data_IF_210853172112
#
_entry.id   IF_210853172112
#
_cell.length_a   1.000
_cell.length_b   1.000
_cell.length_c   1.000
_cell.angle_alpha   90.00
_cell.angle_beta   90.00
_cell.angle_gamma   90.00
#
_symmetry.space_group_name_H-M   'P 1'
#
loop_
_entity.id
_entity.type
_entity.pdbx_description
1 polymer ?
#
# COMPACT_ATOMS: atom_id res chain seq x y z
N UNK A 1 22.41 20.97 64.12
CA UNK A 1 22.86 20.23 62.74
C UNK A 1 21.65 19.05 62.61
N UNK A 2 20.51 19.95 61.69
CA UNK A 2 18.93 19.33 61.64
C UNK A 2 18.54 18.41 60.86
N UNK A 3 18.09 16.98 61.07
CA UNK A 3 17.57 16.00 60.00
C UNK A 3 17.19 16.18 58.61
N UNK A 4 18.40 15.58 58.19
CA UNK A 4 18.14 15.24 56.60
C UNK A 4 17.66 13.56 56.88
N UNK A 5 16.37 13.80 56.35
CA UNK A 5 15.38 12.24 56.33
C UNK A 5 16.21 11.48 55.50
N UNK A 6 16.77 10.00 55.84
CA UNK A 6 17.16 9.17 55.16
C UNK A 6 16.39 8.76 54.02
N UNK A 7 16.79 9.22 52.56
CA UNK A 7 16.15 8.93 51.70
C UNK A 7 16.56 7.58 51.10
N UNK A 8 15.38 6.51 51.19
CA UNK A 8 15.59 5.00 50.51
C UNK A 8 16.01 5.18 49.13
N UNK A 9 16.82 4.02 48.86
CA UNK A 9 17.14 3.97 47.76
C UNK A 9 16.12 4.11 46.49
N UNK A 10 14.35 3.80 46.83
CA UNK A 10 13.78 3.51 46.03
C UNK A 10 13.38 5.28 45.97
N UNK A 11 13.27 5.71 46.82
CA UNK A 11 13.22 7.33 47.26
C UNK A 11 14.33 8.38 46.00
N UNK A 12 15.09 7.96 46.14
CA UNK A 12 16.46 8.49 45.23
C UNK A 12 16.00 7.90 43.79
N UNK A 13 15.93 6.59 43.82
CA UNK A 13 15.57 6.20 41.93
C UNK A 13 14.03 7.00 41.71
N UNK A 14 13.13 7.04 42.35
CA UNK A 14 12.43 7.64 42.08
C UNK A 14 12.20 9.37 41.51
N UNK A 15 12.76 9.75 42.63
CA UNK A 15 13.16 11.77 42.32
C UNK A 15 13.88 11.79 40.97
N UNK A 16 14.67 10.59 41.02
CA UNK A 16 15.28 10.98 39.61
C UNK A 16 14.44 10.91 38.19
N UNK A 17 13.77 9.64 38.44
CA UNK A 17 12.36 9.10 37.72
C UNK A 17 11.54 10.56 37.24
N UNK A 18 11.22 11.04 38.42
CA UNK A 18 9.76 11.90 38.32
C UNK A 18 10.97 13.32 37.77
N UNK A 19 12.14 13.29 37.75
CA UNK A 19 13.09 14.87 37.36
C UNK A 19 12.99 14.52 35.55
N UNK A 20 13.49 13.48 35.15
CA UNK A 20 13.47 12.63 33.83
C UNK A 20 12.14 12.94 33.11
N UNK A 21 10.81 12.59 33.30
CA UNK A 21 9.97 12.46 33.40
C UNK A 21 9.57 14.13 33.09
N UNK A 22 10.06 14.88 33.93
CA UNK A 22 9.33 16.19 34.14
C UNK A 22 10.03 17.14 32.97
N UNK A 23 11.47 16.92 32.87
CA UNK A 23 12.45 17.08 32.01
C UNK A 23 11.67 16.86 30.77
N UNK A 24 11.12 15.62 30.17
CA UNK A 24 10.95 15.18 29.29
C UNK A 24 9.62 15.39 28.42
N UNK A 25 8.29 14.56 29.42
CA UNK A 25 6.89 15.33 29.25
C UNK A 25 6.60 16.27 29.19
N UNK A 26 6.52 17.07 29.99
CA UNK A 26 6.18 18.29 30.17
C UNK A 26 6.97 19.28 29.80
N UNK A 27 7.34 19.48 28.60
CA UNK A 27 8.02 20.09 27.67
C UNK A 27 6.73 20.83 26.47
N UNK A 28 6.61 21.41 26.32
CA UNK A 28 6.33 21.96 24.46
C UNK A 28 7.00 21.13 23.52
N UNK A 29 8.01 21.00 23.46
CA UNK A 29 8.47 20.47 22.49
C UNK A 29 8.13 18.74 22.64
N UNK A 30 8.28 18.38 23.80
CA UNK A 30 7.84 16.56 23.62
C UNK A 30 6.20 16.66 23.27
N UNK A 31 5.00 17.27 23.87
CA UNK A 31 3.57 17.25 22.89
C UNK A 31 3.49 18.13 21.92
N UNK A 32 4.39 18.97 20.78
CA UNK A 32 4.30 19.15 19.65
C UNK A 32 4.91 17.89 19.04
N UNK A 33 6.10 17.07 19.73
CA UNK A 33 6.51 16.63 18.95
C UNK A 33 6.03 15.16 18.57
N UNK A 34 5.66 15.07 19.93
CA UNK A 34 4.33 13.73 19.73
C UNK A 34 3.20 13.94 19.22
N UNK A 35 2.48 14.85 18.56
CA UNK A 35 1.40 14.92 17.78
C UNK A 35 1.99 15.13 16.49
N UNK A 36 2.72 15.98 16.62
CA UNK A 36 3.04 16.54 14.98
C UNK A 36 3.65 15.34 14.41
N UNK A 37 4.38 14.38 14.88
CA UNK A 37 5.55 13.58 14.12
C UNK A 37 4.64 12.39 13.48
N UNK A 38 3.33 11.74 14.13
CA UNK A 38 2.27 11.14 13.82
C UNK A 38 1.80 11.77 12.74
N UNK A 39 0.80 13.16 13.10
CA UNK A 39 0.24 13.37 12.14
C UNK A 39 1.18 13.97 10.38
N UNK A 40 2.46 14.49 10.65
CA UNK A 40 3.41 14.57 9.65
C UNK A 40 3.32 13.51 8.63
N UNK A 41 3.59 12.23 9.60
CA UNK A 41 4.31 10.87 9.24
C UNK A 41 2.82 10.22 8.25
N UNK A 42 1.38 10.43 8.85
CA UNK A 42 -0.01 9.83 8.32
C UNK A 42 0.03 10.82 7.05
N UNK A 43 0.29 12.44 7.29
CA UNK A 43 0.55 13.02 5.56
C UNK A 43 0.78 12.41 4.82
N UNK A 44 2.54 12.11 5.15
CA UNK A 44 3.75 11.62 4.33
C UNK A 44 2.95 10.47 3.52
N UNK A 45 2.25 9.30 4.12
CA UNK A 45 1.76 8.43 3.72
C UNK A 45 0.54 8.38 2.90
N UNK A 46 -0.09 9.06 3.13
CA UNK A 46 -1.26 10.06 2.46
C UNK A 46 -0.75 10.41 1.04
N UNK A 47 0.29 10.94 0.82
CA UNK A 47 0.84 12.13 -0.19
C UNK A 47 1.65 10.68 -0.77
N UNK A 48 2.45 9.85 0.11
CA UNK A 48 3.41 8.80 -1.25
C UNK A 48 2.53 8.81 -2.25
N UNK A 49 1.46 7.81 -2.27
CA UNK A 49 0.56 7.39 -3.83
C UNK A 49 0.72 8.66 -4.93
N UNK A 50 0.42 9.50 -4.52
CA UNK A 50 0.09 10.71 -5.43
C UNK A 50 2.00 11.13 -5.48
N UNK A 51 2.47 10.94 -5.05
CA UNK A 51 3.67 10.99 -5.29
C UNK A 51 4.72 10.41 -5.99
N UNK A 52 4.46 8.79 -6.05
CA UNK A 52 5.09 7.75 -6.57
C UNK A 52 3.77 7.65 -7.86
N UNK A 53 2.79 8.28 -8.45
CA UNK A 53 2.28 8.49 -9.43
C UNK A 53 2.86 9.62 -10.19
N UNK A 54 4.11 8.95 -11.05
CA UNK A 54 4.45 9.00 -12.35
C UNK A 54 3.53 9.23 -13.64
N UNK A 55 3.15 10.49 -13.65
CA UNK A 55 2.71 10.75 -15.12
C UNK A 55 3.14 9.38 -16.48
N UNK A 56 2.64 8.44 -16.00
CA UNK A 56 2.75 7.63 -17.16
C UNK A 56 2.68 7.99 -18.42
N UNK A 57 3.88 7.28 -19.50
CA UNK A 57 4.52 8.24 -20.52
C UNK A 57 3.38 7.49 -21.31
N UNK A 58 2.53 8.31 -22.63
CA UNK A 58 1.78 8.22 -23.24
C UNK A 58 2.18 6.77 -24.27
N UNK A 59 1.09 5.56 -24.30
CA UNK A 59 0.91 4.73 -24.73
C UNK A 59 1.19 5.16 -26.49
N UNK A 60 1.86 5.40 -27.22
CA UNK A 60 1.79 5.73 -28.52
C UNK A 60 3.14 4.82 -29.41
N UNK A 61 1.97 4.30 -30.46
CA UNK A 61 2.50 3.41 -31.47
C UNK A 61 2.04 2.27 -31.97
N UNK A 62 2.51 1.12 -32.59
CA UNK A 62 1.93 0.53 -33.31
C UNK A 62 1.28 -1.51 -33.05
N UNK A 63 0.71 -1.52 -32.48
CA UNK A 63 0.14 -3.35 -31.75
C UNK A 63 0.41 -4.30 -33.15
N UNK A 64 0.80 -5.30 -33.41
CA UNK A 64 0.53 -5.97 -34.29
C UNK A 64 0.25 -7.31 -33.65
N UNK A 65 -1.13 -7.70 -34.26
CA UNK A 65 -1.58 -8.86 -33.71
C UNK A 65 -1.48 -9.66 -34.95
N UNK A 66 -1.50 -10.94 -34.89
CA UNK A 66 -1.30 -12.17 -36.05
C UNK A 66 -2.49 -13.03 -35.69
N UNK A 67 -3.20 -12.83 -36.40
CA UNK A 67 -4.60 -13.18 -35.95
C UNK A 67 -5.38 -14.25 -37.48
N UNK A 68 -5.45 -15.13 -37.89
CA UNK A 68 -6.14 -15.87 -38.63
C UNK A 68 -7.27 -15.30 -38.41
N UNK A 69 -8.00 -15.23 -37.77
CA UNK A 69 -9.41 -15.01 -37.88
C UNK A 69 -9.67 -13.24 -37.75
N UNK A 70 -9.03 -12.64 -37.76
CA UNK A 70 -8.81 -10.83 -37.77
C UNK A 70 -10.22 -10.56 -36.84
N UNK A 71 -10.65 -11.12 -35.54
CA UNK A 71 -11.63 -10.47 -35.05
C UNK A 71 -11.12 -10.08 -33.63
N UNK A 72 -9.90 -10.52 -33.29
CA UNK A 72 -9.36 -9.91 -31.79
C UNK A 72 -8.77 -8.76 -31.96
N UNK A 73 -8.76 -7.91 -32.72
CA UNK A 73 -8.05 -6.43 -33.09
C UNK A 73 -9.48 -5.69 -32.68
N UNK A 74 -10.38 -6.26 -33.48
CA UNK A 74 -11.45 -4.75 -33.18
C UNK A 74 -11.83 -4.61 -31.62
N UNK A 75 -11.64 -5.87 -30.52
CA UNK A 75 -11.85 -5.87 -29.49
C UNK A 75 -11.07 -5.72 -28.42
N UNK A 76 -9.94 -5.84 -28.93
CA UNK A 76 -8.43 -5.12 -27.72
C UNK A 76 -8.64 -3.85 -27.77
N UNK A 77 -8.95 -3.61 -29.35
CA UNK A 77 -8.88 -2.11 -29.53
C UNK A 77 -9.95 -1.40 -28.63
N UNK A 78 -11.09 -1.64 -28.69
CA UNK A 78 -12.01 -1.47 -27.81
C UNK A 78 -12.02 -1.76 -26.14
N UNK A 79 -11.31 -2.28 -25.54
CA UNK A 79 -11.13 -3.04 -24.19
C UNK A 79 -9.64 -1.52 -24.02
N UNK A 80 -8.70 -1.66 -24.55
CA UNK A 80 -7.86 -0.57 -24.54
C UNK A 80 -8.14 0.88 -24.42
N UNK A 81 -8.95 0.89 -25.33
CA UNK A 81 -9.53 2.72 -25.45
C UNK A 81 -10.47 2.87 -24.25
N UNK A 82 -11.27 2.05 -23.67
CA UNK A 82 -12.15 2.12 -22.47
C UNK A 82 -11.38 2.79 -21.33
N UNK A 83 -11.47 3.63 -20.91
CA UNK A 83 -11.52 4.72 -19.49
C UNK A 83 -11.34 3.16 -18.36
N UNK A 84 -10.75 2.53 -17.78
CA UNK A 84 -10.74 1.94 -16.66
C UNK A 84 -11.79 2.62 -15.07
N UNK A 85 -12.37 2.13 -15.01
CA UNK A 85 -13.40 2.37 -13.94
C UNK A 85 -12.64 2.16 -12.75
N UNK A 86 -11.86 2.93 -11.74
CA UNK A 86 -11.40 2.70 -10.85
C UNK A 86 -12.13 2.17 -9.44
N UNK A 87 -13.64 2.47 -9.76
CA UNK A 87 -14.77 1.90 -8.83
C UNK A 87 -14.51 0.72 -8.64
N UNK A 88 -14.66 -0.36 -9.75
CA UNK A 88 -15.10 -1.08 -10.36
C UNK A 88 -13.78 -2.48 -10.18
N UNK A 89 -12.45 -1.81 -10.13
CA UNK A 89 -11.24 -2.36 -9.86
C UNK A 89 -11.36 -2.28 -8.44
N UNK A 90 -11.32 -1.12 -7.82
CA UNK A 90 -11.15 -1.38 -6.42
C UNK A 90 -12.19 -2.19 -5.95
N UNK A 91 -13.73 -2.51 -6.35
CA UNK A 91 -14.25 -3.93 -6.41
C UNK A 91 -13.74 -5.18 -6.73
N UNK A 92 -13.02 -5.52 -7.34
CA UNK A 92 -12.32 -7.06 -7.94
C UNK A 92 -10.82 -6.50 -7.05
N UNK A 93 -10.28 -6.04 -6.64
CA UNK A 93 -9.01 -5.79 -5.72
C UNK A 93 -9.53 -6.23 -3.85
N UNK A 94 -11.06 -6.10 -3.63
CA UNK A 94 -11.59 -6.27 -2.84
C UNK A 94 -12.19 -7.83 -2.80
N UNK A 95 -12.18 -8.45 -3.78
CA UNK A 95 -12.76 -9.46 -3.45
C UNK A 95 -11.97 -10.26 -3.93
N UNK A 96 -10.86 -10.17 -4.38
CA UNK A 96 -9.83 -10.97 -5.13
C UNK A 96 -8.43 -10.48 -4.49
N UNK A 97 -8.19 -9.96 -3.50
CA UNK A 97 -6.52 -9.72 -3.03
C UNK A 97 -5.41 -10.26 -3.60
N UNK A 98 -4.59 -9.64 -4.37
CA UNK A 98 -3.59 -10.01 -4.96
C UNK A 98 -2.64 -10.88 -3.38
N UNK A 99 -2.22 -12.26 -3.69
CA UNK A 99 -1.12 -12.92 -2.98
C UNK A 99 0.19 -12.19 -3.10
N UNK A 100 0.88 -11.64 -3.78
CA UNK A 100 2.12 -11.14 -3.90
C UNK A 100 2.26 -9.53 -3.85
N UNK A 101 3.63 -9.33 -2.96
CA UNK A 101 3.25 -7.95 -3.09
C UNK A 101 3.84 -7.65 -4.29
N UNK A 102 4.63 -7.83 -5.56
CA UNK A 102 4.59 -7.14 -6.26
C UNK A 102 2.97 -6.82 -6.92
N UNK A 103 1.92 -7.61 -7.50
CA UNK A 103 0.81 -7.41 -7.55
C UNK A 103 -0.10 -6.46 -6.47
N UNK A 104 0.18 -6.37 -5.51
CA UNK A 104 -0.50 -5.89 -4.32
C UNK A 104 -0.15 -4.37 -4.38
N UNK A 105 1.11 -4.30 -4.96
CA UNK A 105 1.80 -2.92 -5.25
C UNK A 105 1.53 -2.21 -6.90
N UNK A 106 1.87 -3.17 -7.73
CA UNK A 106 0.80 -2.69 -8.98
C UNK A 106 -0.66 -2.65 -8.85
N UNK A 107 -1.91 -3.47 -8.33
CA UNK A 107 -2.96 -3.20 -8.30
C UNK A 107 -3.40 -1.45 -7.52
N UNK A 108 -2.47 -1.29 -6.37
CA UNK A 108 -2.91 0.00 -5.37
C UNK A 108 -2.25 0.93 -6.56
N UNK A 109 -1.15 1.02 -7.24
CA UNK A 109 -0.51 2.25 -8.17
C UNK A 109 -1.50 1.86 -9.48
N UNK A 110 -2.31 1.16 -9.87
CA UNK A 110 -3.04 1.34 -10.93
C UNK A 110 -5.05 2.05 -10.26
N UNK A 111 -5.32 1.80 -8.96
CA UNK A 111 -6.52 2.70 -8.12
C UNK A 111 -5.55 4.20 -8.38
N UNK A 112 -4.14 4.34 -7.21
CA UNK A 112 -3.96 5.77 -7.32
C UNK A 112 -3.19 6.60 -8.29
N UNK A 113 -3.03 5.82 -9.87
CA UNK A 113 -2.12 6.91 -11.02
C UNK A 113 -3.56 7.38 -11.43
N UNK A 114 -2.57 8.51 -12.32
CA UNK A 114 -3.67 9.32 -13.14
C UNK A 114 -4.07 8.63 -13.95
N UNK A 115 -5.42 8.92 -14.59
CA UNK A 115 -6.46 8.91 -15.01
C UNK A 115 -6.11 9.14 -16.12
N UNK A 116 -5.36 10.45 -16.83
CA UNK A 116 -5.36 11.14 -18.19
C UNK A 116 -4.22 10.19 -19.14
N UNK A 117 -4.36 9.06 -18.97
CA UNK A 117 -2.98 8.78 -20.26
C UNK A 117 -3.60 8.46 -21.42
N UNK A 118 -2.57 9.59 -22.67
CA UNK A 118 -3.28 8.74 -24.02
C UNK A 118 -2.67 8.45 -24.20
N UNK A 119 -3.83 7.55 -24.73
CA UNK A 119 -3.50 6.14 -25.64
C UNK A 119 -3.45 6.58 -27.15
N UNK A 120 -2.56 6.47 -27.72
CA UNK A 120 -2.90 6.58 -29.06
C UNK A 120 -2.24 5.55 -29.92
N UNK A 121 -2.71 3.84 -29.93
CA UNK A 121 -2.02 2.99 -30.89
C UNK A 121 -3.00 2.75 -32.03
N UNK A 122 -1.89 2.75 -32.79
CA UNK A 122 -2.41 2.12 -34.31
C UNK A 122 -2.74 0.38 -34.38
N UNK A 123 -3.49 0.06 -34.87
CA UNK A 123 -3.91 -1.50 -34.72
C UNK A 123 -3.57 -2.38 -36.04
N UNK A 124 -2.59 -3.22 -36.21
CA UNK A 124 -2.11 -4.23 -37.60
C UNK A 124 -2.62 -5.03 -37.13
N UNK A 125 -3.69 -5.72 -38.08
CA UNK A 125 -3.68 -7.41 -38.23
C UNK A 125 -2.90 -8.41 -39.66
N UNK A 126 -2.25 -9.46 -38.80
CA UNK A 126 -2.06 -10.17 -40.01
C UNK A 126 -2.49 -11.64 -40.01
N UNK A 127 -2.90 -12.24 -40.93
CA UNK A 127 -3.51 -13.38 -40.93
C UNK A 127 -2.70 -14.55 -40.76
N UNK A 128 -1.32 -14.35 -41.39
CA UNK A 128 -0.10 -15.70 -42.02
C UNK A 128 0.23 -14.94 -40.19
N UNK A 129 0.57 -17.06 -39.84
CA UNK A 129 1.09 -17.09 -38.51
C UNK A 129 2.87 -16.77 -39.13
N UNK A 130 3.36 -16.71 -40.01
CA UNK A 130 4.32 -17.37 -40.90
C UNK A 130 5.16 -15.36 -40.61
N UNK A 131 3.68 -14.60 -40.70
CA UNK A 131 4.27 -12.64 -39.90
C UNK A 131 4.66 -13.05 -38.54
N UNK A 132 4.23 -13.77 -38.02
CA UNK A 132 5.15 -13.61 -36.11
C UNK A 132 6.73 -13.33 -36.67
N UNK A 133 8.12 -13.81 -37.39
CA UNK A 133 9.01 -13.79 -37.20
C UNK A 133 9.17 -12.51 -38.08
N UNK A 134 8.68 -11.67 -38.76
CA UNK A 134 8.80 -10.00 -39.67
C UNK A 134 8.12 -9.25 -38.15
N UNK A 135 7.26 -9.66 -37.46
CA UNK A 135 6.84 -8.66 -36.27
C UNK A 135 7.75 -8.52 -35.28
N UNK A 136 8.90 -9.62 -35.43
CA UNK A 136 9.74 -9.32 -33.91
C UNK A 136 10.79 -9.11 -34.22
N UNK A 137 11.15 -8.68 -35.52
CA UNK A 137 11.80 -8.18 -36.54
C UNK A 137 11.77 -6.66 -36.36
N UNK A 138 10.31 -6.81 -36.44
CA UNK A 138 10.01 -5.18 -36.32
C UNK A 138 10.41 -4.67 -35.11
N UNK A 139 9.60 -5.31 -34.01
CA UNK A 139 9.69 -4.87 -32.36
C UNK A 139 11.06 -4.84 -32.57
N UNK A 140 12.36 -5.39 -32.81
CA UNK A 140 13.45 -5.48 -32.89
C UNK A 140 14.10 -4.28 -33.50
N UNK A 141 13.61 -3.70 -33.99
CA UNK A 141 14.01 -2.12 -34.68
C UNK A 141 13.28 -1.09 -34.09
N UNK A 142 12.64 -1.33 -33.47
CA UNK A 142 11.62 -0.15 -32.66
C UNK A 142 10.96 0.07 -33.67
N UNK A 143 10.17 -0.54 -34.38
CA UNK A 143 9.00 0.49 -35.62
C UNK A 143 7.96 -0.45 -34.88
N UNK A 144 7.86 -1.38 -34.36
CA UNK A 144 6.49 -1.41 -33.27
C UNK A 144 6.55 -1.04 -31.59
N UNK A 145 5.29 -1.14 -31.63
CA UNK A 145 5.23 -1.13 -30.02
C UNK A 145 5.18 -2.64 -29.24
N UNK A 146 4.21 -3.14 -29.86
CA UNK A 146 3.88 -4.39 -29.42
C UNK A 146 3.80 -5.53 -30.46
N UNK A 147 3.86 -6.62 -30.06
CA UNK A 147 3.63 -7.96 -31.08
C UNK A 147 2.57 -8.92 -30.48
N UNK A 148 1.52 -9.89 -31.27
CA UNK A 148 0.97 -10.90 -30.42
C UNK A 148 0.51 -12.04 -31.74
N UNK A 149 0.80 -13.16 -31.21
CA UNK A 149 0.10 -14.18 -31.90
C UNK A 149 -0.46 -15.25 -31.07
N UNK A 150 -1.66 -15.20 -32.02
CA UNK A 150 -3.27 -15.82 -31.56
C UNK A 150 -3.48 -16.58 -32.40
N UNK A 151 -3.55 -18.22 -32.11
CA UNK A 151 -3.72 -19.28 -33.23
C UNK A 151 -5.02 -19.78 -33.17
N UNK A 152 -5.32 -20.16 -33.63
CA UNK A 152 -7.04 -20.87 -33.99
C UNK A 152 -7.22 -21.58 -33.27
N UNK A 153 -6.38 -22.28 -32.64
CA UNK A 153 -6.60 -23.52 -31.43
C UNK A 153 -7.19 -22.66 -29.95
N UNK A 154 -6.07 -21.15 -29.82
CA UNK A 154 -6.57 -20.43 -28.63
C UNK A 154 -7.88 -19.97 -28.80
N UNK A 155 -9.03 -19.72 -29.68
CA UNK A 155 -9.87 -19.28 -29.84
C UNK A 155 -10.91 -20.92 -29.80
N UNK A 156 -10.79 -21.83 -30.27
CA UNK A 156 -11.52 -22.84 -29.19
C UNK A 156 -12.15 -23.03 -28.01
N UNK A 157 -13.08 -22.97 -27.75
CA UNK A 157 -13.65 -22.67 -26.46
C UNK A 157 -13.71 -24.37 -25.85
N UNK A 158 -13.46 -25.46 -27.14
CA UNK A 158 -13.68 -26.98 -26.49
C UNK A 158 -12.33 -27.06 -25.70
N UNK A 159 -11.50 -26.34 -26.13
CA UNK A 159 -10.08 -26.36 -25.81
C UNK A 159 -9.55 -25.93 -24.48
N UNK A 160 -8.42 -26.23 -24.09
CA UNK A 160 -8.07 -25.41 -22.52
C UNK A 160 -7.09 -24.05 -23.05
N UNK A 161 -7.17 -23.49 -22.28
CA UNK A 161 -6.60 -21.91 -22.48
C UNK A 161 -5.15 -22.43 -22.95
N UNK A 162 -4.28 -22.20 -23.92
CA UNK A 162 -3.40 -22.20 -24.27
C UNK A 162 -2.07 -20.58 -24.19
N UNK A 163 -1.29 -20.69 -23.65
CA UNK A 163 -0.68 -19.58 -23.42
C UNK A 163 -0.65 -18.18 -24.60
N UNK A 164 -0.65 -17.27 -24.53
CA UNK A 164 -0.89 -16.13 -25.34
C UNK A 164 0.41 -15.82 -25.32
N UNK A 165 1.56 -15.85 -26.64
CA UNK A 165 2.43 -15.10 -27.08
C UNK A 165 2.18 -13.77 -27.54
N UNK A 166 2.84 -13.30 -26.93
CA UNK A 166 2.85 -11.43 -26.66
C UNK A 166 4.57 -10.94 -26.87
N UNK A 167 4.65 -10.53 -27.39
CA UNK A 167 6.34 -9.97 -27.80
C UNK A 167 6.08 -8.14 -27.76
N UNK A 168 6.99 -8.24 -26.69
CA UNK A 168 7.39 -6.79 -26.03
C UNK A 168 8.78 -5.72 -25.73
N UNK A 169 8.99 -4.99 -26.33
CA UNK A 169 10.63 -4.33 -25.83
C UNK A 169 10.80 -4.08 -24.39
N UNK A 170 11.84 -3.88 -24.34
CA UNK A 170 12.56 -4.28 -22.37
C UNK A 170 11.98 -2.61 -22.23
N UNK A 171 11.88 -1.94 -22.91
CA UNK A 171 11.67 -0.26 -22.65
C UNK A 171 10.14 0.06 -22.76
N UNK A 172 9.47 -0.63 -22.49
CA UNK A 172 8.12 -0.69 -22.59
C UNK A 172 7.89 -0.71 -21.10
N UNK A 173 7.08 0.38 -20.28
CA UNK A 173 6.84 0.20 -18.92
C UNK A 173 5.71 -0.71 -18.53
N UNK A 174 6.54 -1.12 -17.60
CA UNK A 174 5.53 -2.43 -16.84
C UNK A 174 3.95 -2.42 -16.51
N UNK A 175 3.29 -1.16 -16.54
CA UNK A 175 2.15 -1.00 -16.54
C UNK A 175 1.85 -0.85 -17.83
N UNK A 176 2.12 -0.63 -18.84
CA UNK A 176 2.04 -0.56 -20.37
C UNK A 176 1.57 -1.86 -21.13
N UNK A 177 2.72 -2.75 -20.34
CA UNK A 177 2.69 -4.37 -20.58
C UNK A 177 1.37 -5.48 -19.66
N UNK A 178 0.99 -4.40 -18.57
CA UNK A 178 -0.22 -5.02 -18.09
C UNK A 178 -1.24 -4.52 -18.85
N UNK A 179 -1.45 -3.40 -19.19
CA UNK A 179 -3.01 -2.82 -20.19
C UNK A 179 -2.59 -3.71 -21.70
N UNK A 180 -1.90 -3.31 -21.90
CA UNK A 180 -1.73 -4.76 -23.75
C UNK A 180 -1.98 -6.00 -22.85
N UNK A 181 -1.53 -6.59 -22.19
CA UNK A 181 -1.75 -8.23 -22.02
C UNK A 181 -3.08 -8.09 -21.78
N UNK A 182 -3.59 -7.37 -20.50
CA UNK A 182 -5.45 -7.22 -20.14
C UNK A 182 -6.06 -7.24 -21.33
N UNK A 183 -5.66 -6.40 -22.15
CA UNK A 183 -6.73 -5.80 -23.40
C UNK A 183 -7.06 -7.27 -24.71
N UNK A 184 -5.43 -7.75 -24.41
CA UNK A 184 -5.44 -9.25 -25.60
C UNK A 184 -6.28 -10.55 -24.94
N UNK A 185 -5.55 -10.43 -23.95
CA UNK A 185 -6.03 -11.32 -23.03
C UNK A 185 -8.00 -11.70 -22.77
N UNK A 186 -8.50 -10.09 -22.69
CA UNK A 186 -9.95 -9.96 -22.36
C UNK A 186 -10.36 -10.20 -23.90
N UNK A 187 -10.17 -9.88 -24.68
CA UNK A 187 -10.33 -10.00 -26.24
C UNK A 187 -10.15 -11.55 -26.94
N UNK A 188 -9.13 -12.21 -26.38
CA UNK A 188 -8.84 -13.72 -26.46
C UNK A 188 -10.56 -14.22 -25.92
N UNK A 189 -10.63 -14.12 -24.78
CA UNK A 189 -11.84 -14.92 -23.84
C UNK A 189 -13.08 -14.54 -24.57
N UNK A 190 -13.28 -12.88 -25.02
CA UNK A 190 -14.47 -12.48 -25.43
C UNK A 190 -14.71 -12.92 -26.85
N UNK A 191 -14.06 -13.46 -27.54
CA UNK A 191 -14.34 -14.49 -28.88
C UNK A 191 -14.16 -15.60 -28.51
N UNK A 192 -13.95 -16.23 -27.28
CA UNK A 192 -14.11 -17.98 -27.09
C UNK A 192 -15.20 -17.50 -26.50
N UNK A 193 -15.75 -17.37 -25.78
CA UNK A 193 -17.15 -16.99 -25.19
C UNK A 193 -18.07 -16.64 -26.59
N UNK A 194 -18.09 -15.54 -27.68
CA UNK A 194 -18.55 -15.81 -28.78
C UNK A 194 -18.72 -16.89 -29.69
N UNK A 195 -18.00 -17.32 -29.45
CA UNK A 195 -17.70 -18.91 -30.78
C UNK A 195 -18.51 -20.42 -29.59
N UNK A 196 -18.20 -20.06 -28.45
CA UNK A 196 -19.64 -20.82 -27.71
C UNK A 196 -21.34 -20.78 -27.78
N UNK A 197 -21.40 -19.73 -28.36
CA UNK A 197 -22.71 -19.19 -28.21
C UNK A 197 -23.35 -18.52 -26.97
N UNK A 198 -22.34 -18.43 -25.98
CA UNK A 198 -22.98 -17.93 -24.63
C UNK A 198 -22.69 -16.39 -24.66
N UNK A 199 -23.98 -16.09 -23.94
CA UNK A 199 -24.47 -14.93 -23.92
C UNK A 199 -23.28 -14.18 -23.24
N UNK A 200 -22.35 -13.51 -23.36
CA UNK A 200 -21.42 -12.25 -22.13
C UNK A 200 -22.35 -11.87 -21.26
N UNK A 201 -23.76 -11.26 -21.36
CA UNK A 201 -24.15 -10.61 -20.48
C UNK A 201 -24.91 -11.22 -19.32
N UNK A 202 -25.18 -12.45 -20.32
CA UNK A 202 -25.81 -13.96 -18.98
C UNK A 202 -24.18 -14.57 -18.20
N UNK A 203 -23.33 -14.67 -18.99
CA UNK A 203 -22.08 -15.04 -17.90
C UNK A 203 -21.84 -13.92 -16.69
N UNK A 204 -21.44 -12.75 -17.21
CA UNK A 204 -21.45 -11.90 -16.43
C UNK A 204 -22.10 -11.33 -15.13
N UNK A 205 -23.46 -11.91 -15.45
CA UNK A 205 -24.59 -11.72 -14.35
C UNK A 205 -24.67 -13.01 -13.35
N UNK A 206 -24.27 -14.07 -14.19
CA UNK A 206 -24.30 -15.32 -13.29
C UNK A 206 -22.50 -15.85 -12.49
N UNK A 207 -21.49 -15.13 -12.68
CA UNK A 207 -20.33 -14.72 -12.04
C UNK A 207 -20.59 -13.79 -11.09
N UNK A 208 -21.43 -12.62 -10.88
CA UNK A 208 -21.51 -11.51 -10.22
C UNK A 208 -21.71 -12.23 -8.88
N UNK A 209 -20.99 -12.22 -7.93
CA UNK A 209 -21.15 -12.95 -7.32
C UNK A 209 -21.33 -12.10 -5.59
N UNK A 210 -23.09 -12.04 -4.90
CA UNK A 210 -23.97 -11.12 -4.05
C UNK A 210 -22.99 -10.60 -2.73
N UNK A 211 -22.19 -10.03 -2.88
CA UNK A 211 -20.93 -9.60 -1.70
C UNK A 211 -22.22 -9.67 -0.40
N UNK A 212 -21.55 -10.20 0.69
CA UNK A 212 -22.37 -10.41 2.11
C UNK A 212 -22.75 -8.76 2.74
N UNK A 213 -24.12 -8.03 2.52
CA UNK A 213 -23.89 -7.67 3.13
C UNK A 213 -23.90 -7.62 5.00
N UNK A 214 -23.06 -7.71 5.77
CA UNK A 214 -22.82 -8.30 6.73
C UNK A 214 -23.06 -6.97 7.93
N UNK A 215 -24.76 -7.44 8.75
CA UNK A 215 -24.46 -6.47 9.57
C UNK A 215 -24.76 -7.03 10.71
N UNK A 216 -23.54 -6.60 11.88
CA UNK A 216 -23.37 -7.19 13.19
C UNK A 216 -24.97 -6.26 14.33
N UNK A 217 -25.57 -7.56 14.41
CA UNK A 217 -26.17 -7.14 15.29
C UNK A 217 -25.90 -7.40 16.74
N UNK A 218 -26.15 -6.15 17.84
CA UNK A 218 -25.56 -6.35 18.74
C UNK A 218 -26.79 -6.94 19.64
N UNK A 219 -26.43 -7.72 20.61
CA UNK A 219 -27.38 -8.16 21.93
C UNK A 219 -28.51 -7.13 22.60
N UNK A 220 -28.24 -6.14 22.26
CA UNK A 220 -29.05 -4.80 22.34
C UNK A 220 -30.16 -4.59 21.33
N UNK A 221 -29.93 -5.10 20.10
CA UNK A 221 -30.90 -4.75 19.45
C UNK A 221 -30.41 -3.92 18.21
N UNK A 222 -29.10 -2.99 18.89
CA UNK A 222 -28.32 -1.70 17.98
C UNK A 222 -27.59 -2.85 16.16
N UNK A 223 -27.98 -2.08 15.18
CA UNK A 223 -27.38 -2.44 14.00
C UNK A 223 -25.98 -1.49 13.83
N UNK A 224 -24.82 -2.40 13.86
CA UNK A 224 -23.49 -1.46 13.92
C UNK A 224 -23.60 -1.85 12.29
N UNK A 225 -23.30 -0.81 11.35
CA UNK A 225 -22.42 -1.51 10.10
C UNK A 225 -21.13 -1.20 10.14
N UNK A 226 -20.64 -2.48 9.80
CA UNK A 226 -19.15 -3.08 9.37
C UNK A 226 -18.53 -2.01 8.67
N UNK A 227 -17.82 -1.34 8.73
CA UNK A 227 -16.57 -0.85 8.12
C UNK A 227 -15.60 -1.46 7.89
N UNK A 228 -15.58 -2.57 6.89
CA UNK A 228 -14.37 -3.35 6.56
C UNK A 228 -12.77 -2.30 6.39
N UNK A 229 -12.54 -1.53 5.76
CA UNK A 229 -11.51 -0.89 5.63
C UNK A 229 -10.93 -0.17 7.43
N UNK A 230 -12.36 0.15 8.06
CA UNK A 230 -11.39 0.60 9.17
C UNK A 230 -11.17 -0.47 10.08
N UNK A 231 -11.26 -2.21 9.83
CA UNK A 231 -10.65 -3.06 10.29
C UNK A 231 -9.72 -3.49 10.13
N UNK A 232 -9.18 -2.72 9.01
CA UNK A 232 -7.86 -3.65 8.12
C UNK A 232 -6.83 -1.98 9.15
N UNK A 233 -6.69 -0.89 8.77
CA UNK A 233 -6.16 0.02 8.60
C UNK A 233 -5.75 0.38 10.78
N UNK A 234 -7.19 0.15 11.29
CA UNK A 234 -7.17 1.18 12.66
C UNK A 234 -6.11 -0.05 13.54
N UNK A 235 -6.06 -0.86 13.77
CA UNK A 235 -4.99 -2.10 13.74
C UNK A 235 -3.78 -1.84 13.45
N UNK A 236 -3.32 -1.96 12.07
CA UNK A 236 -2.08 -1.26 11.67
C UNK A 236 -1.72 0.16 12.27
N UNK A 237 -2.45 1.23 12.16
CA UNK A 237 -2.19 2.27 12.71
C UNK A 237 -1.77 2.01 13.66
N UNK A 238 -2.28 1.62 14.99
CA UNK A 238 -2.59 1.42 16.00
C UNK A 238 -1.03 0.93 16.88
N UNK A 239 -0.83 -0.34 15.71
CA UNK A 239 0.66 -1.13 15.79
C UNK A 239 2.11 -0.11 15.70
N UNK A 240 1.53 0.68 14.31
CA UNK A 240 2.33 1.87 14.02
C UNK A 240 2.84 2.97 14.92
N UNK A 241 1.64 3.24 15.68
CA UNK A 241 1.71 4.36 16.51
C UNK A 241 2.43 3.53 18.36
N UNK A 242 2.78 2.82 18.17
CA UNK A 242 3.44 1.74 19.31
C UNK A 242 4.92 2.02 18.70
N UNK A 243 4.63 1.29 17.89
CA UNK A 243 6.13 1.30 17.14
C UNK A 243 7.04 3.00 17.74
N UNK A 244 6.49 4.11 17.14
CA UNK A 244 6.61 5.50 17.29
C UNK A 244 6.83 5.63 18.73
N UNK A 245 6.05 5.07 19.64
CA UNK A 245 6.05 5.11 20.81
C UNK A 245 7.64 4.80 21.13
N UNK A 246 7.82 3.53 21.29
CA UNK A 246 8.89 2.64 21.29
C UNK A 246 10.55 3.44 21.07
N UNK A 247 10.22 3.44 19.85
CA UNK A 247 11.46 4.17 19.34
C UNK A 247 11.99 5.59 19.46
N UNK A 248 10.62 6.22 19.83
CA UNK A 248 10.92 7.87 20.31
C UNK A 248 11.67 7.69 21.80
N UNK A 249 10.97 7.00 22.36
CA UNK A 249 11.58 6.40 24.04
C UNK A 249 13.15 6.24 24.36
N UNK A 250 13.56 5.21 23.18
CA UNK A 250 14.73 4.83 22.92
C UNK A 250 15.30 5.60 22.62
N UNK A 251 15.46 6.48 21.45
CA UNK A 251 16.38 7.64 21.10
C UNK A 251 16.23 8.59 22.21
N UNK A 252 15.16 9.14 22.57
CA UNK A 252 15.39 9.98 24.18
C UNK A 252 16.46 9.72 25.10
N UNK A 253 15.88 8.50 25.78
CA UNK A 253 17.31 7.71 26.52
C UNK A 253 18.39 7.66 26.10
N UNK A 254 18.91 7.08 24.55
CA UNK A 254 20.32 7.37 23.82
C UNK A 254 20.58 8.58 24.27
N UNK A 255 20.19 10.00 23.19
CA UNK A 255 20.53 10.88 23.36
C UNK A 255 20.53 11.33 24.78
N UNK A 256 19.81 11.39 25.38
CA UNK A 256 20.46 12.30 27.16
C UNK A 256 21.46 11.78 27.91
N UNK A 257 21.57 10.37 27.19
CA UNK A 257 22.46 9.44 27.87
C UNK A 257 23.81 9.74 27.37
N UNK A 258 23.87 10.04 26.28
CA UNK A 258 25.10 10.71 25.40
C UNK A 258 25.47 12.22 26.02
N UNK A 259 24.68 12.63 25.93
CA UNK A 259 24.65 14.30 26.12
C UNK A 259 25.08 14.34 28.24
N UNK A 260 24.62 13.41 28.53
CA UNK A 260 25.21 13.49 30.34
C UNK A 260 26.68 13.51 30.18
N UNK A 261 27.01 12.46 29.47
CA UNK A 261 28.44 11.62 29.42
C UNK A 261 29.50 12.87 28.72
N UNK A 262 28.83 13.41 27.76
CA UNK A 262 29.14 14.22 27.09
C UNK A 262 29.85 15.53 28.11
N UNK A 263 28.92 16.05 28.40
CA UNK A 263 28.95 16.93 29.07
C UNK A 263 29.75 17.00 30.82
N UNK A 264 30.34 16.30 31.39
CA UNK A 264 30.53 16.09 32.34
C UNK A 264 29.47 15.94 33.55
N UNK A 265 28.61 15.96 33.33
CA UNK A 265 27.42 15.69 33.83
C UNK A 265 27.17 14.55 34.79
N UNK A 266 27.19 13.65 34.32
CA UNK A 266 27.68 12.17 34.77
C UNK A 266 28.45 12.88 36.09
N UNK A 267 29.53 12.86 36.04
CA UNK A 267 30.42 12.84 37.27
C UNK A 267 29.82 14.18 38.15
N UNK A 268 29.32 15.31 38.12
CA UNK A 268 28.23 15.54 39.36
C UNK A 268 27.21 14.52 40.02
N UNK A 269 26.53 13.93 38.73
CA UNK A 269 25.15 13.09 39.42
C UNK A 269 26.11 12.19 40.05
N UNK A 270 27.09 11.60 39.57
CA UNK A 270 27.39 10.62 40.43
C UNK A 270 27.96 11.34 41.99
N UNK A 271 28.32 12.12 42.34
CA UNK A 271 28.27 12.73 43.59
C UNK A 271 27.35 12.83 44.65
N UNK A 272 26.58 12.41 43.64
CA UNK A 272 25.10 12.64 44.79
C UNK A 272 24.41 10.96 44.69
N UNK A 273 24.23 10.30 43.83
CA UNK A 273 23.46 8.64 43.44
C UNK A 273 24.50 8.02 42.89
N UNK A 274 24.51 6.61 43.45
CA UNK A 274 25.08 5.51 42.47
C UNK A 274 24.65 5.70 40.93
N UNK A 275 25.46 4.76 40.15
CA UNK A 275 25.16 4.42 38.96
C UNK A 275 24.47 3.86 38.27
N UNK A 276 23.69 2.38 39.28
CA UNK A 276 22.73 1.95 39.14
C UNK A 276 21.32 2.35 39.70
N UNK A 277 20.94 3.81 40.24
CA UNK A 277 20.14 4.01 40.92
C UNK A 277 19.98 5.09 39.84
N UNK A 278 20.86 5.91 39.21
CA UNK A 278 20.63 7.11 37.87
C UNK A 278 20.33 5.89 36.78
N UNK A 279 20.76 4.85 36.40
CA UNK A 279 20.21 4.27 35.35
C UNK A 279 18.81 3.96 35.46
N UNK A 280 18.02 3.17 36.82
CA UNK A 280 16.89 2.62 37.09
C UNK A 280 15.77 3.41 37.03
N UNK A 281 16.36 5.08 37.85
CA UNK A 281 15.21 6.36 37.65
C UNK A 281 15.21 6.60 36.33
N UNK A 282 16.44 6.91 35.30
CA UNK A 282 16.24 7.06 33.72
C UNK A 282 14.76 6.38 33.06
N UNK A 283 15.24 5.22 33.04
CA UNK A 283 14.69 3.44 32.43
C UNK A 283 13.08 4.16 33.31
N UNK A 284 12.70 4.26 34.28
CA UNK A 284 11.47 4.50 35.13
C UNK A 284 11.02 5.41 34.32
N UNK A 285 11.86 6.92 34.37
CA UNK A 285 11.66 8.60 33.77
C UNK A 285 11.55 8.13 32.64
N UNK A 286 11.42 7.41 31.47
CA UNK A 286 11.20 7.22 30.22
C UNK A 286 10.39 6.46 30.24
N UNK A 287 9.85 5.16 30.91
CA UNK A 287 8.47 4.34 30.61
C UNK A 287 7.05 5.01 31.32
N UNK A 288 7.54 5.79 32.18
CA UNK A 288 6.31 7.31 32.59
C UNK A 288 5.79 7.93 31.59
N UNK A 289 7.06 8.09 30.32
CA UNK A 289 7.02 8.75 29.18
C UNK A 289 6.28 8.32 28.33
N UNK A 290 6.60 7.29 28.17
CA UNK A 290 6.01 6.50 27.17
C UNK A 290 4.60 5.76 27.18
N UNK A 291 4.14 5.81 28.33
CA UNK A 291 3.05 5.33 29.25
C UNK A 291 1.61 6.87 29.21
N UNK A 292 2.60 7.76 28.98
CA UNK A 292 1.60 9.02 28.67
C UNK A 292 1.41 8.83 27.27
N UNK A 293 2.14 8.98 26.76
CA UNK A 293 2.73 8.55 24.50
C UNK A 293 1.49 7.86 24.20
N UNK A 294 1.23 6.59 25.17
CA UNK A 294 0.35 5.45 24.82
C UNK A 294 -0.69 5.60 24.80
N UNK A 295 -1.21 6.40 26.18
CA UNK A 295 -2.60 7.12 26.85
C UNK A 295 -3.14 8.06 25.63
N UNK A 296 -1.98 9.10 25.18
CA UNK A 296 -2.17 10.02 23.94
C UNK A 296 -2.74 9.43 22.69
N UNK A 297 -2.38 8.17 21.91
CA UNK A 297 -2.42 7.79 20.87
C UNK A 297 -3.52 6.80 20.62
N UNK A 298 -3.97 5.83 22.52
CA UNK A 298 -4.90 5.30 22.67
C UNK A 298 -6.12 6.26 22.53
N UNK A 299 -6.12 7.22 23.47
CA UNK A 299 -7.35 8.22 23.32
C UNK A 299 -7.43 8.93 21.74
N UNK A 300 -6.69 9.08 21.31
CA UNK A 300 -7.32 9.52 19.74
C UNK A 300 -7.37 8.17 18.65
N UNK A 301 -6.70 7.40 18.76
CA UNK A 301 -7.35 5.96 18.31
C UNK A 301 -8.93 6.00 18.59
N UNK A 302 -9.08 6.23 19.97
CA UNK A 302 -10.57 6.04 21.03
C UNK A 302 -11.50 7.09 20.01
N UNK A 303 -11.30 8.19 19.95
CA UNK A 303 -11.70 9.43 19.18
C UNK A 303 -12.27 9.39 17.68
N UNK A 304 -10.79 8.75 17.08
CA UNK A 304 -11.00 9.09 15.23
C UNK A 304 -12.34 7.81 15.33
N UNK A 305 -12.23 6.83 16.12
CA UNK A 305 -13.33 5.42 16.07
C UNK A 305 -14.28 6.04 16.68
N UNK A 306 -15.01 7.13 17.29
CA UNK A 306 -15.95 7.52 17.35
C UNK A 306 -16.98 8.02 16.73
N UNK A 307 -15.75 9.04 15.65
CA UNK A 307 -15.99 9.60 14.71
C UNK A 307 -16.64 9.15 12.93
N UNK A 308 -16.28 8.03 13.32
CA UNK A 308 -16.18 7.04 11.99
C UNK A 308 -17.33 6.21 11.74
#
# INVERSE_FOLDING_TARGET
MSNRPNQSYLGKVFLIAWREFRYTALTKGFIFGAVAMPVLMFGVIAVIPAMLSQKSPPLVGTIVVVDPSDTIVPRAKAILETPINKLQLAGEFAKNPPMDRGAQFGAMSDLTGDDQQVISVEWRSEKSLDAVESVKSELAKGSILAGAAITGDMLDPAKDATALALFIPSSLSPKHVRQVSRALQQAVEDERIARSGIDRAMLTRLADQPEPLTTRISPAGSEAKERTELRLLVPGAFMFLLWICVFTSANYLLTTTIEEKSNKVMEVLLAAASPMQLLAGKILGYSMVSAVMLLMYGGLGIAGLSVA
#
